data_IF_678237757198
#
_entry.id   IF_678237757198
#
_cell.length_a   1.000
_cell.length_b   1.000
_cell.length_c   1.000
_cell.angle_alpha   90.00
_cell.angle_beta   90.00
_cell.angle_gamma   90.00
#
_symmetry.space_group_name_H-M   'P 1'
#
loop_
_entity.id
_entity.type
_entity.pdbx_description
1 polymer ?
#
# COMPACT_ATOMS: atom_id res chain seq x y z
N UNK A 1 -14.29 -4.81 32.18
CA UNK A 1 -15.13 -4.07 32.17
C UNK A 1 -15.71 -3.91 30.35
N UNK A 2 -16.38 -4.30 29.62
CA UNK A 2 -16.78 -4.07 28.47
C UNK A 2 -17.73 -3.48 27.88
N UNK A 3 -17.30 -2.72 27.07
CA UNK A 3 -18.59 -1.49 26.58
C UNK A 3 -18.85 -1.98 25.11
N UNK A 4 -20.02 -2.53 25.10
CA UNK A 4 -20.29 -3.01 23.95
C UNK A 4 -20.95 -1.57 22.47
N UNK A 5 -20.79 -2.42 21.48
CA UNK A 5 -20.98 -1.70 20.00
C UNK A 5 -22.50 -1.72 20.19
N UNK A 6 -23.40 -0.88 19.52
CA UNK A 6 -24.47 -1.08 18.80
C UNK A 6 -24.43 -0.33 18.03
N UNK A 7 -24.69 -1.34 16.53
CA UNK A 7 -24.80 -0.47 15.14
C UNK A 7 -26.29 -1.66 14.87
N UNK A 8 -27.00 -0.45 14.78
CA UNK A 8 -28.39 -0.64 14.59
C UNK A 8 -28.81 -1.24 12.76
N UNK A 9 -29.11 -2.46 12.95
CA UNK A 9 -29.25 -3.35 12.22
C UNK A 9 -30.26 -2.97 11.48
N UNK A 10 -30.96 -2.08 9.95
CA UNK A 10 -31.65 -1.71 9.59
C UNK A 10 -32.17 -2.68 8.53
N UNK A 11 -33.80 -3.48 8.43
CA UNK A 11 -34.28 -4.67 8.00
C UNK A 11 -34.32 -3.79 6.66
N UNK A 12 -34.07 -5.20 5.89
CA UNK A 12 -34.21 -5.58 4.15
C UNK A 12 -35.39 -6.18 4.77
N UNK A 13 -36.70 -5.02 3.94
CA UNK A 13 -37.63 -5.83 3.58
C UNK A 13 -37.93 -6.83 2.31
N UNK A 14 -37.72 -8.47 1.91
CA UNK A 14 -38.37 -8.42 1.54
C UNK A 14 -39.78 -8.59 0.80
N UNK A 15 -39.95 -8.08 -0.42
CA UNK A 15 -41.30 -8.23 -0.95
C UNK A 15 -40.99 -9.20 -2.23
N UNK A 16 -42.08 -9.62 -1.97
CA UNK A 16 -42.02 -11.36 -2.71
C UNK A 16 -43.13 -10.82 -4.09
N UNK A 17 -42.53 -11.60 -4.85
CA UNK A 17 -43.57 -11.19 -6.51
C UNK A 17 -44.73 -11.51 -6.36
N UNK A 18 -45.36 -10.24 -6.62
CA UNK A 18 -46.59 -9.93 -7.02
C UNK A 18 -46.89 -11.16 -8.10
N UNK A 19 -47.46 -12.42 -7.90
CA UNK A 19 -48.49 -12.74 -8.60
C UNK A 19 -49.48 -12.52 -9.51
N UNK A 20 -49.66 -12.29 -10.77
CA UNK A 20 -50.78 -11.79 -11.81
C UNK A 20 -51.81 -12.61 -11.59
N UNK A 21 -52.84 -12.38 -11.26
CA UNK A 21 -53.98 -12.79 -11.46
C UNK A 21 -54.71 -12.74 -12.65
N UNK A 22 -54.69 -13.50 -13.53
CA UNK A 22 -55.33 -13.52 -14.50
C UNK A 22 -57.15 -13.86 -14.56
N UNK A 23 -57.89 -12.54 -14.11
CA UNK A 23 -59.32 -12.54 -13.95
C UNK A 23 -59.97 -12.07 -15.29
N UNK A 24 -60.88 -13.20 -15.86
CA UNK A 24 -61.61 -12.96 -17.11
C UNK A 24 -62.63 -11.85 -17.51
N UNK A 25 -62.61 -10.46 -17.39
CA UNK A 25 -63.44 -10.34 -18.29
C UNK A 25 -63.54 -10.69 -19.80
N UNK A 26 -64.24 -11.68 -20.00
CA UNK A 26 -65.05 -11.77 -21.00
C UNK A 26 -66.76 -11.73 -20.95
N UNK A 27 -66.47 -9.97 -21.72
CA UNK A 27 -67.46 -9.84 -21.39
C UNK A 27 -68.21 -9.84 -23.25
N UNK A 28 -68.47 -10.78 -23.69
CA UNK A 28 -69.42 -11.27 -24.59
C UNK A 28 -70.64 -10.17 -24.67
N UNK A 29 -70.35 -9.37 -26.15
CA UNK A 29 -71.09 -8.54 -26.45
C UNK A 29 -72.53 -9.38 -27.54
N UNK A 30 -72.92 -9.75 -26.57
CA UNK A 30 -74.37 -10.48 -26.98
C UNK A 30 -75.56 -9.51 -28.06
N UNK A 31 -75.01 -9.69 -29.49
CA UNK A 31 -75.79 -9.44 -30.47
C UNK A 31 -77.47 -9.58 -30.05
N UNK A 32 -78.45 -8.66 -29.74
CA UNK A 32 -79.47 -8.59 -29.80
C UNK A 32 -80.10 -9.34 -31.16
N UNK A 33 -79.99 -10.55 -31.56
CA UNK A 33 -80.96 -10.93 -32.96
C UNK A 33 -82.28 -10.59 -32.85
N UNK A 34 -82.60 -9.74 -33.39
CA UNK A 34 -84.15 -8.81 -33.73
C UNK A 34 -84.59 -10.20 -34.87
N UNK A 35 -85.38 -11.11 -33.87
CA UNK A 35 -86.35 -12.67 -34.47
C UNK A 35 -87.23 -11.59 -34.34
N UNK A 36 -88.35 -11.76 -35.02
CA UNK A 36 -89.96 -11.15 -35.38
C UNK A 36 -90.23 -9.74 -35.60
N UNK A 37 -90.18 -9.95 -37.13
CA UNK A 37 -91.34 -9.64 -37.92
C UNK A 37 -91.61 -9.77 -39.47
N UNK A 38 -92.00 -10.71 -38.99
CA UNK A 38 -92.88 -11.55 -40.39
C UNK A 38 -94.41 -11.25 -40.36
N UNK A 39 -94.14 -9.61 -40.85
CA UNK A 39 -95.46 -9.52 -41.48
C UNK A 39 -95.71 -9.93 -42.84
N UNK A 40 -96.91 -11.03 -42.76
CA UNK A 40 -97.29 -11.70 -44.07
C UNK A 40 -97.69 -10.79 -44.92
N UNK A 41 -97.66 -9.71 -46.25
CA UNK A 41 -98.12 -8.98 -46.57
C UNK A 41 -98.91 -9.83 -47.51
N UNK A 42 -100.27 -9.74 -47.79
CA UNK A 42 -101.19 -10.01 -48.65
C UNK A 42 -100.36 -9.88 -49.99
N UNK A 43 -99.79 -10.81 -50.89
CA UNK A 43 -99.69 -10.37 -51.94
C UNK A 43 -100.78 -10.79 -52.64
N UNK A 44 -101.46 -9.54 -53.33
CA UNK A 44 -102.55 -9.28 -54.63
C UNK A 44 -101.51 -9.72 -55.49
N UNK A 45 -102.05 -10.90 -56.09
CA UNK A 45 -101.27 -10.91 -57.60
C UNK A 45 -102.01 -10.47 -58.13
N UNK A 46 -101.43 -9.50 -58.66
CA UNK A 46 -101.81 -8.79 -60.66
C UNK A 46 -100.61 -7.53 -60.40
N UNK A 47 -99.26 -8.25 -60.24
CA UNK A 47 -98.24 -7.28 -60.34
C UNK A 47 -97.97 -7.77 -61.68
N UNK A 48 -97.93 -7.01 -62.64
CA UNK A 48 -97.51 -6.83 -64.14
C UNK A 48 -95.90 -7.40 -64.35
N UNK A 49 -95.69 -8.33 -64.76
CA UNK A 49 -94.69 -8.46 -65.53
C UNK A 49 -93.35 -7.55 -65.60
N UNK A 50 -93.64 -6.70 -65.47
CA UNK A 50 -92.63 -5.78 -66.12
C UNK A 50 -92.30 -4.21 -64.47
N UNK A 51 -93.27 -4.69 -63.61
CA UNK A 51 -93.15 -4.73 -62.15
C UNK A 51 -92.43 -5.54 -61.34
N UNK A 52 -92.45 -6.58 -61.53
CA UNK A 52 -91.35 -8.11 -61.21
C UNK A 52 -90.25 -7.88 -62.03
N UNK A 53 -89.99 -7.73 -62.98
CA UNK A 53 -88.67 -7.32 -63.62
C UNK A 53 -87.71 -6.09 -62.84
N UNK A 54 -88.64 -4.91 -63.09
CA UNK A 54 -87.99 -4.13 -62.41
C UNK A 54 -87.59 -4.65 -60.69
N UNK A 55 -88.73 -4.82 -59.90
CA UNK A 55 -88.41 -5.42 -58.37
C UNK A 55 -86.60 -6.12 -58.36
N UNK A 56 -86.78 -7.63 -59.17
CA UNK A 56 -85.86 -8.42 -59.79
C UNK A 56 -84.28 -7.38 -60.15
N UNK A 57 -84.80 -6.17 -61.06
CA UNK A 57 -83.55 -5.67 -61.24
C UNK A 57 -82.53 -4.92 -60.01
N UNK A 58 -83.78 -4.11 -59.82
CA UNK A 58 -83.64 -3.58 -57.87
C UNK A 58 -82.45 -4.28 -57.13
N UNK A 59 -83.13 -5.64 -56.59
CA UNK A 59 -82.57 -6.62 -55.91
C UNK A 59 -81.33 -7.04 -56.49
N UNK A 60 -80.98 -7.22 -57.64
CA UNK A 60 -79.16 -8.25 -58.23
C UNK A 60 -78.82 -7.01 -58.39
N UNK A 61 -79.11 -5.53 -57.97
CA UNK A 61 -78.33 -4.42 -57.92
C UNK A 61 -77.86 -4.05 -56.44
N UNK A 62 -79.26 -4.56 -55.54
CA UNK A 62 -78.60 -4.42 -53.78
C UNK A 62 -77.58 -5.81 -53.88
N UNK A 63 -78.37 -7.04 -54.39
CA UNK A 63 -77.09 -7.53 -53.96
C UNK A 63 -75.51 -7.75 -54.55
N UNK A 64 -75.33 -7.19 -55.60
CA UNK A 64 -74.03 -6.74 -56.06
C UNK A 64 -73.62 -5.58 -55.41
N UNK A 65 -74.18 -4.82 -54.51
CA UNK A 65 -73.59 -3.81 -53.80
C UNK A 65 -73.28 -4.22 -52.43
N UNK A 66 -74.25 -5.16 -51.90
CA UNK A 66 -73.98 -6.44 -50.60
C UNK A 66 -72.33 -6.94 -50.82
N UNK A 67 -72.19 -7.72 -51.86
CA UNK A 67 -71.44 -8.23 -51.97
C UNK A 67 -70.09 -7.16 -52.83
N UNK A 68 -69.82 -6.26 -52.98
CA UNK A 68 -68.93 -5.14 -53.35
C UNK A 68 -68.40 -4.94 -51.66
N UNK A 69 -69.43 -4.34 -50.98
CA UNK A 69 -69.16 -4.22 -49.47
C UNK A 69 -68.58 -5.26 -48.55
N UNK A 70 -68.94 -6.75 -48.64
CA UNK A 70 -68.49 -7.42 -48.20
C UNK A 70 -66.63 -8.29 -48.37
N UNK A 71 -67.09 -7.65 -49.95
CA UNK A 71 -65.28 -7.92 -50.57
C UNK A 71 -64.68 -7.07 -50.31
N UNK A 72 -64.98 -5.83 -49.94
CA UNK A 72 -64.30 -4.99 -49.21
C UNK A 72 -63.78 -4.68 -47.03
N UNK A 73 -65.07 -5.28 -46.97
CA UNK A 73 -64.87 -5.63 -45.53
C UNK A 73 -63.87 -6.48 -45.01
N UNK A 74 -64.13 -8.20 -46.19
CA UNK A 74 -63.13 -9.25 -45.79
C UNK A 74 -61.32 -8.52 -46.15
N UNK A 75 -61.43 -7.46 -47.25
CA UNK A 75 -60.21 -7.10 -47.33
C UNK A 75 -59.68 -6.35 -46.33
N UNK A 76 -60.45 -5.62 -45.92
CA UNK A 76 -60.39 -4.47 -44.66
C UNK A 76 -59.80 -5.50 -43.06
N UNK A 77 -60.62 -6.71 -42.90
CA UNK A 77 -60.16 -7.48 -42.37
C UNK A 77 -59.02 -8.31 -42.33
N UNK A 78 -58.60 -8.62 -43.37
CA UNK A 78 -57.30 -9.29 -43.88
C UNK A 78 -56.05 -8.35 -43.71
N UNK A 79 -56.48 -7.35 -43.82
CA UNK A 79 -55.41 -5.75 -43.79
C UNK A 79 -55.15 -5.92 -41.89
N UNK A 80 -55.91 -5.58 -41.32
CA UNK A 80 -56.10 -5.48 -39.80
C UNK A 80 -55.38 -6.36 -39.26
N UNK A 81 -55.33 -8.19 -40.10
CA UNK A 81 -55.06 -9.40 -38.83
C UNK A 81 -53.63 -9.48 -39.69
N UNK A 82 -53.22 -8.65 -40.49
CA UNK A 82 -51.62 -8.89 -41.07
C UNK A 82 -51.16 -7.81 -40.54
N UNK A 83 -51.71 -6.55 -40.08
CA UNK A 83 -51.18 -5.64 -39.29
C UNK A 83 -50.78 -5.89 -37.35
N UNK A 84 -51.88 -6.76 -37.27
CA UNK A 84 -52.02 -7.00 -35.72
C UNK A 84 -50.83 -8.23 -35.84
N UNK A 85 -50.74 -9.10 -36.68
CA UNK A 85 -49.59 -10.47 -36.71
C UNK A 85 -48.28 -9.48 -36.37
N UNK A 86 -47.87 -8.67 -37.57
CA UNK A 86 -46.75 -7.90 -37.49
C UNK A 86 -46.42 -7.50 -36.11
N UNK A 87 -47.44 -6.07 -35.55
CA UNK A 87 -47.19 -6.32 -33.95
C UNK A 87 -47.24 -7.07 -32.99
N UNK A 88 -47.61 -8.17 -32.96
CA UNK A 88 -47.40 -9.64 -31.91
C UNK A 88 -45.98 -9.89 -32.20
N UNK A 89 -45.34 -10.21 -33.60
CA UNK A 89 -44.07 -10.05 -33.78
C UNK A 89 -42.71 -9.29 -33.31
N UNK A 90 -43.05 -8.08 -33.37
CA UNK A 90 -42.65 -6.70 -32.92
C UNK A 90 -42.02 -7.18 -31.55
N UNK A 91 -43.58 -6.98 -30.93
CA UNK A 91 -43.77 -7.32 -29.34
C UNK A 91 -42.59 -9.18 -28.98
N UNK A 92 -42.89 -9.60 -29.81
CA UNK A 92 -42.11 -10.73 -29.17
C UNK A 92 -40.77 -10.97 -28.96
N UNK A 93 -40.13 -10.02 -30.50
CA UNK A 93 -38.71 -10.23 -30.90
C UNK A 93 -37.93 -8.90 -29.61
N UNK A 94 -39.03 -8.08 -29.42
CA UNK A 94 -38.51 -6.98 -28.36
C UNK A 94 -38.30 -7.53 -26.61
N UNK A 95 -39.51 -8.99 -26.34
CA UNK A 95 -39.29 -9.07 -25.18
C UNK A 95 -38.38 -10.48 -25.09
N UNK A 96 -37.60 -11.05 -26.29
CA UNK A 96 -36.45 -11.74 -26.29
C UNK A 96 -35.43 -10.95 -26.16
N UNK A 97 -35.35 -10.11 -27.07
CA UNK A 97 -34.83 -8.78 -26.02
C UNK A 97 -34.33 -8.52 -25.02
N UNK A 98 -35.22 -8.32 -24.80
CA UNK A 98 -35.13 -7.08 -23.15
C UNK A 98 -35.06 -8.93 -21.99
N UNK A 99 -35.35 -9.97 -22.38
CA UNK A 99 -35.07 -11.19 -21.24
C UNK A 99 -33.54 -11.58 -21.64
N UNK A 100 -32.95 -11.23 -23.23
CA UNK A 100 -31.61 -11.42 -22.97
C UNK A 100 -30.63 -10.43 -23.20
N UNK A 101 -30.91 -9.15 -22.59
CA UNK A 101 -30.30 -7.98 -21.99
C UNK A 101 -30.69 -8.36 -20.55
N UNK A 102 -31.79 -8.55 -19.57
CA UNK A 102 -31.68 -8.83 -18.09
C UNK A 102 -30.62 -10.21 -17.96
N UNK A 103 -31.12 -11.03 -18.63
CA UNK A 103 -29.79 -12.22 -18.27
C UNK A 103 -28.93 -11.92 -18.47
N UNK A 104 -28.23 -10.84 -19.19
CA UNK A 104 -26.71 -10.87 -19.42
C UNK A 104 -26.68 -9.65 -17.96
N UNK A 105 -26.96 -8.75 -17.61
CA UNK A 105 -27.19 -7.47 -16.28
C UNK A 105 -27.13 -9.10 -14.74
N UNK A 106 -27.76 -9.81 -15.37
CA UNK A 106 -28.11 -10.64 -13.90
C UNK A 106 -26.60 -11.30 -13.60
N UNK A 107 -25.72 -12.01 -15.03
CA UNK A 107 -24.09 -12.00 -14.50
C UNK A 107 -23.28 -11.36 -14.55
N UNK A 108 -23.64 -10.16 -15.14
CA UNK A 108 -22.57 -8.81 -14.88
C UNK A 108 -22.95 -8.15 -13.07
N UNK A 109 -23.97 -8.32 -12.93
CA UNK A 109 -23.91 -8.24 -11.45
C UNK A 109 -23.27 -9.47 -10.82
N UNK A 110 -23.69 -10.59 -11.14
CA UNK A 110 -22.97 -11.50 -10.18
C UNK A 110 -21.33 -11.66 -10.39
N UNK A 111 -20.81 -11.10 -11.40
CA UNK A 111 -19.31 -10.83 -11.76
C UNK A 111 -19.00 -10.08 -10.77
N UNK A 112 -19.50 -8.47 -10.58
CA UNK A 112 -19.39 -7.53 -9.95
C UNK A 112 -19.51 -7.34 -8.85
N UNK A 113 -20.81 -8.60 -8.09
CA UNK A 113 -20.73 -8.44 -6.62
C UNK A 113 -19.56 -9.71 -6.35
N UNK A 114 -19.04 -10.91 -7.03
CA UNK A 114 -18.19 -11.82 -6.80
C UNK A 114 -16.40 -10.75 -6.69
N UNK A 115 -16.05 -10.22 -8.01
CA UNK A 115 -14.83 -9.02 -7.60
C UNK A 115 -15.01 -7.43 -6.63
N UNK A 116 -16.39 -7.42 -6.43
CA UNK A 116 -16.59 -6.84 -4.89
C UNK A 116 -15.96 -7.09 -3.61
N UNK A 117 -16.45 -8.94 -3.29
CA UNK A 117 -16.06 -9.71 -2.11
C UNK A 117 -14.61 -9.71 -1.75
N UNK A 118 -13.82 -10.01 -3.16
CA UNK A 118 -12.36 -10.30 -3.26
C UNK A 118 -11.88 -9.35 -3.37
N UNK A 119 -11.98 -8.01 -3.42
CA UNK A 119 -11.46 -6.53 -2.81
C UNK A 119 -11.80 -6.61 -1.74
N UNK A 120 -13.02 -6.70 -0.98
CA UNK A 120 -13.53 -6.78 0.58
C UNK A 120 -12.23 -7.65 1.06
N UNK A 121 -12.15 -8.38 0.48
CA UNK A 121 -11.10 -9.77 1.96
C UNK A 121 -9.77 -9.50 1.50
N UNK A 122 -9.50 -8.85 0.37
CA UNK A 122 -7.98 -8.05 0.28
C UNK A 122 -7.75 -6.82 0.88
N UNK A 123 -8.56 -5.50 0.98
CA UNK A 123 -8.85 -5.09 2.33
C UNK A 123 -8.87 -5.53 3.27
N UNK A 124 -9.17 -5.90 3.87
CA UNK A 124 -9.06 -7.21 5.34
C UNK A 124 -7.89 -8.14 5.76
N UNK A 125 -7.66 -8.14 4.64
CA UNK A 125 -6.11 -9.02 4.96
C UNK A 125 -4.80 -7.54 4.94
N UNK A 126 -5.23 -6.56 3.97
CA UNK A 126 -4.17 -5.23 4.18
C UNK A 126 -4.72 -4.69 5.32
N UNK A 127 -5.42 -4.54 5.99
CA UNK A 127 -5.69 -3.80 7.22
C UNK A 127 -5.22 -4.62 8.76
N UNK A 128 -5.52 -6.11 8.67
CA UNK A 128 -4.65 -7.16 9.19
C UNK A 128 -3.31 -6.63 9.81
N UNK A 129 -2.64 -6.53 8.10
CA UNK A 129 -1.43 -6.75 7.70
C UNK A 129 -0.73 -5.12 8.36
N UNK A 130 -1.47 -4.32 7.57
CA UNK A 130 -0.80 -2.96 8.35
C UNK A 130 -0.86 -2.86 9.92
N UNK A 131 -1.88 -2.87 10.99
CA UNK A 131 -2.14 -3.28 12.16
C UNK A 131 -0.88 -3.88 12.72
N UNK A 132 -0.65 -5.30 12.30
CA UNK A 132 0.53 -6.21 12.87
C UNK A 132 1.62 -5.73 12.99
N UNK A 133 2.32 -4.31 11.81
CA UNK A 133 3.16 -3.71 11.50
C UNK A 133 3.14 -2.04 12.14
N UNK A 134 2.06 -1.86 12.56
CA UNK A 134 2.26 -0.93 13.51
C UNK A 134 2.44 -1.29 14.71
N UNK A 135 2.31 -2.44 15.25
CA UNK A 135 2.26 -2.96 16.66
C UNK A 135 3.56 -3.62 16.48
N UNK A 136 4.57 -3.97 15.51
CA UNK A 136 5.85 -3.94 15.62
C UNK A 136 6.03 -2.22 15.44
N UNK A 137 6.21 -1.91 14.78
CA UNK A 137 7.01 -0.50 14.67
C UNK A 137 6.74 0.20 16.01
N UNK A 138 5.45 0.13 16.61
CA UNK A 138 5.71 0.66 18.49
C UNK A 138 6.66 -0.27 19.34
N UNK A 139 6.41 -1.54 19.48
CA UNK A 139 7.67 -2.35 20.38
C UNK A 139 9.10 -2.14 19.85
N UNK A 140 9.50 -2.03 18.43
CA UNK A 140 11.10 -1.16 18.14
C UNK A 140 11.39 0.16 18.30
N UNK A 141 9.73 1.12 18.89
CA UNK A 141 10.35 2.42 19.20
C UNK A 141 10.93 2.27 20.61
N UNK A 142 9.83 1.55 21.73
CA UNK A 142 9.69 1.40 22.74
C UNK A 142 11.23 0.73 23.09
N UNK A 143 12.03 -0.30 22.39
CA UNK A 143 13.07 -1.14 22.47
C UNK A 143 14.15 -0.39 22.18
N UNK A 144 14.13 0.49 21.32
CA UNK A 144 15.38 1.62 21.00
C UNK A 144 15.16 2.84 22.18
N UNK A 145 14.38 3.45 22.49
CA UNK A 145 14.27 4.45 23.66
C UNK A 145 14.76 3.58 24.84
N UNK A 146 14.75 2.31 25.39
CA UNK A 146 15.17 1.37 26.51
C UNK A 146 16.80 1.48 26.01
N UNK A 147 17.52 1.14 25.00
CA UNK A 147 18.37 1.33 24.48
C UNK A 147 19.67 2.47 24.55
N UNK A 148 19.09 3.30 24.43
CA UNK A 148 19.01 4.90 24.58
C UNK A 148 19.61 4.79 25.92
N UNK A 149 18.65 4.92 27.14
CA UNK A 149 18.75 5.29 28.16
C UNK A 149 19.62 3.95 28.88
N UNK A 150 20.01 3.08 28.30
CA UNK A 150 21.16 2.06 29.11
C UNK A 150 22.58 2.50 28.49
N UNK A 151 22.86 3.04 26.96
CA UNK A 151 23.42 3.76 26.75
C UNK A 151 24.05 4.85 27.62
N UNK A 152 22.94 5.91 27.91
CA UNK A 152 23.68 6.99 29.09
C UNK A 152 23.75 6.86 30.11
N UNK A 153 23.06 5.67 30.30
CA UNK A 153 23.77 4.78 32.20
C UNK A 153 25.25 4.86 31.42
N UNK A 154 25.52 3.61 30.80
CA UNK A 154 27.03 2.98 30.64
C UNK A 154 27.99 4.38 30.40
N UNK A 155 27.38 5.32 30.01
CA UNK A 155 28.29 6.43 29.34
C UNK A 155 28.73 7.41 30.60
N UNK A 156 27.99 7.87 31.63
CA UNK A 156 27.87 8.14 32.72
C UNK A 156 28.44 7.35 33.87
N UNK A 157 28.73 5.72 33.66
CA UNK A 157 29.25 5.00 34.65
C UNK A 157 30.86 4.68 33.94
N UNK A 158 30.92 5.06 33.08
CA UNK A 158 32.71 5.21 32.26
C UNK A 158 33.08 6.46 32.80
N UNK A 159 32.47 7.60 32.24
CA UNK A 159 33.04 8.57 33.16
C UNK A 159 33.32 8.46 34.66
N UNK A 160 32.40 8.17 35.43
CA UNK A 160 32.47 7.98 37.13
C UNK A 160 34.07 7.14 37.05
N UNK A 161 33.75 5.82 36.23
CA UNK A 161 34.96 4.79 36.54
C UNK A 161 36.03 5.93 36.01
N UNK A 162 36.74 6.55 34.57
CA UNK A 162 37.31 7.16 34.29
C UNK A 162 37.91 8.52 35.63
N UNK A 163 37.19 9.33 36.34
CA UNK A 163 37.22 9.93 37.23
C UNK A 163 38.11 9.52 38.56
N UNK A 164 37.30 8.59 38.98
CA UNK A 164 38.26 6.97 39.85
C UNK A 164 39.21 6.69 39.46
N UNK A 165 39.61 6.91 38.60
CA UNK A 165 41.11 6.27 38.05
C UNK A 165 41.96 7.33 37.95
N UNK A 166 41.45 8.48 37.62
CA UNK A 166 42.50 9.35 37.40
C UNK A 166 42.27 9.81 39.16
N UNK A 167 42.00 10.15 40.10
CA UNK A 167 41.79 10.29 41.45
C UNK A 167 42.79 8.79 42.25
N UNK A 168 42.98 7.97 41.85
CA UNK A 168 43.77 6.81 42.18
C UNK A 168 44.90 7.09 41.47
N UNK A 169 45.52 7.26 40.14
CA UNK A 169 46.58 7.58 39.83
C UNK A 169 46.88 9.40 40.29
N UNK A 170 46.50 9.86 40.54
CA UNK A 170 47.27 11.33 41.01
C UNK A 170 47.41 10.72 43.07
N UNK A 171 46.45 9.87 43.67
CA UNK A 171 47.13 9.67 44.70
C UNK A 171 48.49 8.61 45.12
N UNK A 172 48.08 8.13 43.94
CA UNK A 172 49.48 6.71 43.84
C UNK A 172 50.39 8.11 43.43
N UNK A 173 51.12 8.90 42.63
CA UNK A 173 51.45 9.74 42.20
C UNK A 173 52.37 10.58 43.32
N UNK A 174 51.39 11.01 44.36
CA UNK A 174 51.24 11.71 45.55
C UNK A 174 51.86 11.09 46.55
N UNK A 175 51.42 9.82 46.71
CA UNK A 175 52.49 8.71 47.18
C UNK A 175 53.90 8.74 47.23
N UNK A 176 53.80 7.99 45.95
CA UNK A 176 55.26 7.98 45.03
C UNK A 176 56.57 9.22 45.69
N UNK A 177 55.64 10.26 45.37
CA UNK A 177 56.46 11.95 45.91
C UNK A 177 57.36 11.73 47.62
N UNK A 178 56.48 11.32 48.17
CA UNK A 178 56.37 11.31 49.69
C UNK A 178 57.41 10.07 49.77
N UNK A 179 57.51 9.02 49.10
CA UNK A 179 58.10 7.96 49.34
C UNK A 179 59.69 8.15 49.63
N UNK A 180 59.95 8.89 47.99
CA UNK A 180 61.14 9.68 47.56
C UNK A 180 61.35 10.01 48.38
N UNK A 181 60.93 11.39 49.05
CA UNK A 181 61.15 12.45 50.08
C UNK A 181 61.87 11.51 51.15
N UNK A 182 60.91 10.92 51.92
CA UNK A 182 61.29 10.09 52.84
C UNK A 182 62.77 9.02 52.47
N UNK A 183 63.07 8.33 51.20
CA UNK A 183 63.99 8.11 50.80
C UNK A 183 65.19 8.90 50.91
N UNK A 184 65.39 10.29 50.76
CA UNK A 184 66.03 10.97 50.07
C UNK A 184 66.32 11.53 52.01
N UNK A 185 65.72 12.18 53.09
CA UNK A 185 65.81 12.29 54.44
C UNK A 185 66.69 11.46 55.13
N UNK A 186 66.00 9.88 54.90
CA UNK A 186 67.10 8.31 55.48
C UNK A 186 68.47 8.41 54.68
N UNK A 187 68.52 8.82 53.71
CA UNK A 187 70.00 8.64 53.08
C UNK A 187 70.78 9.49 53.51
N UNK A 188 70.28 10.98 53.53
CA UNK A 188 70.84 12.23 54.79
C UNK A 188 71.37 11.57 56.20
N UNK A 189 70.51 11.14 56.87
CA UNK A 189 70.85 10.83 58.13
C UNK A 189 71.30 9.46 58.20
N UNK A 190 71.70 8.49 57.17
CA UNK A 190 72.39 7.58 57.23
C UNK A 190 74.01 8.11 56.64
N UNK A 191 74.14 9.01 56.25
CA UNK A 191 74.92 9.69 55.44
C UNK A 191 75.96 10.40 57.17
N UNK A 192 74.97 11.55 57.71
CA UNK A 192 75.59 11.84 59.35
C UNK A 192 75.75 10.77 59.78
N UNK A 193 75.46 9.62 60.65
CA UNK A 193 75.46 8.44 60.96
C UNK A 193 76.95 8.01 60.64
N UNK A 194 77.37 7.90 59.46
CA UNK A 194 78.33 7.15 58.93
C UNK A 194 79.39 8.45 58.92
N UNK A 195 79.62 9.49 58.47
CA UNK A 195 80.30 11.18 59.35
C UNK A 195 80.59 10.92 60.69
N UNK A 196 79.37 10.63 61.96
CA UNK A 196 79.89 10.86 63.04
C UNK A 196 80.87 9.23 63.36
N UNK A 197 80.41 7.79 62.92
CA UNK A 197 81.14 6.90 63.10
C UNK A 197 82.66 7.05 62.88
N UNK A 198 82.60 7.59 61.41
CA UNK A 198 84.51 7.94 60.76
C UNK A 198 84.88 9.35 62.05
N UNK A 199 84.22 10.14 62.46
CA UNK A 199 84.93 10.83 63.19
C UNK A 199 85.27 10.39 64.90
N UNK A 200 84.56 9.20 65.15
CA UNK A 200 84.85 8.87 66.61
C UNK A 200 86.05 7.40 66.28
N UNK A 201 86.08 6.92 65.07
CA UNK A 201 87.20 6.22 64.75
C UNK A 201 88.39 6.61 64.45
N UNK A 202 88.92 7.69 64.30
CA UNK A 202 89.97 8.41 64.46
C UNK A 202 90.32 9.06 65.04
N UNK A 203 91.29 8.76 66.48
CA UNK A 203 92.21 9.45 66.84
C UNK A 203 93.58 9.19 66.25
N UNK A 204 94.49 10.16 66.19
CA UNK A 204 95.25 10.59 65.06
C UNK A 204 96.60 9.64 64.85
N UNK A 205 96.42 9.16 63.73
CA UNK A 205 97.97 8.88 63.41
C UNK A 205 98.27 9.17 62.14
N UNK A 206 99.41 9.65 61.52
CA UNK A 206 100.08 10.08 60.09
C UNK A 206 100.41 9.07 59.68
N UNK A 207 100.49 9.14 58.42
CA UNK A 207 101.80 8.45 57.57
C UNK A 207 100.88 8.46 55.68
N UNK A 208 101.97 8.63 55.58
CA UNK A 208 101.95 9.17 53.76
C UNK A 208 101.98 7.47 53.01
N UNK A 209 100.86 7.25 51.98
CA UNK A 209 101.30 6.29 51.04
C UNK A 209 99.93 5.95 49.99
N UNK A 210 100.35 6.47 48.55
CA UNK A 210 99.63 5.82 47.54
C UNK A 210 98.18 5.83 47.24
N UNK A 211 98.10 6.78 46.16
CA UNK A 211 96.99 7.23 45.11
C UNK A 211 97.56 5.49 44.19
N UNK A 212 96.78 5.33 43.05
CA UNK A 212 95.96 5.53 43.17
C UNK A 212 94.52 4.41 41.76
N UNK A 213 93.61 5.15 41.54
CA UNK A 213 92.86 5.13 39.86
C UNK A 213 91.75 4.46 39.99
N UNK A 214 90.42 4.69 39.39
CA UNK A 214 89.55 4.68 38.33
C UNK A 214 89.14 3.33 37.75
N UNK A 215 87.59 3.32 37.78
CA UNK A 215 86.82 3.47 36.65
C UNK A 215 85.60 3.28 37.10
N UNK A 216 84.72 4.23 36.57
CA UNK A 216 83.50 4.41 35.56
C UNK A 216 82.85 2.84 35.42
N UNK A 217 81.55 2.47 34.63
CA UNK A 217 81.24 1.90 33.79
C UNK A 217 79.80 1.27 33.97
N UNK A 218 78.79 2.54 33.63
CA UNK A 218 77.79 2.49 32.68
C UNK A 218 77.12 1.05 33.02
N UNK A 219 75.26 1.32 32.86
CA UNK A 219 74.27 0.19 32.12
C UNK A 219 74.66 -0.94 31.09
N UNK A 220 73.52 -1.65 31.85
CA UNK A 220 73.14 -2.65 30.88
C UNK A 220 72.00 -3.43 31.56
N UNK A 221 70.65 -2.82 30.55
CA UNK A 221 69.37 -3.48 30.67
C UNK A 221 69.72 -4.73 30.01
N UNK A 222 69.06 -6.03 30.96
CA UNK A 222 68.59 -7.25 30.07
C UNK A 222 67.59 -8.17 30.83
N UNK A 223 66.31 -7.76 29.93
CA UNK A 223 65.31 -8.52 30.59
C UNK A 223 65.66 -9.79 29.98
N UNK A 224 65.25 -11.19 30.46
CA UNK A 224 64.86 -12.65 30.05
C UNK A 224 63.62 -13.07 30.73
N UNK A 225 62.51 -13.49 29.46
CA UNK A 225 62.13 -14.52 29.05
C UNK A 225 61.44 -15.37 30.60
N UNK A 226 60.10 -15.85 29.65
CA UNK A 226 59.83 -16.42 28.84
C UNK A 226 58.02 -16.85 29.30
N UNK A 227 57.24 -16.46 27.85
CA UNK A 227 56.77 -17.65 27.25
C UNK A 227 55.02 -18.43 27.67
N UNK A 228 54.38 -17.98 27.65
CA UNK A 228 53.20 -18.94 26.75
C UNK A 228 51.83 -18.30 26.16
N UNK A 229 51.88 -18.38 24.62
CA UNK A 229 51.73 -19.04 24.08
C UNK A 229 49.91 -19.81 24.30
N UNK A 230 49.33 -19.98 22.53
CA UNK A 230 47.84 -20.37 22.10
C UNK A 230 47.41 -18.80 22.62
N UNK A 231 46.68 -18.58 20.85
CA UNK A 231 46.35 -19.59 19.94
C UNK A 231 46.14 -18.32 18.48
N UNK A 232 46.47 -18.55 17.92
CA UNK A 232 45.86 -17.48 16.05
C UNK A 232 44.66 -18.72 15.42
N UNK A 233 44.02 -18.54 14.24
CA UNK A 233 43.88 -17.40 13.68
C UNK A 233 42.69 -17.19 13.32
N UNK A 234 42.30 -15.76 12.27
CA UNK A 234 42.16 -15.41 10.62
C UNK A 234 42.44 -14.11 10.65
N UNK A 235 42.47 -13.84 9.27
CA UNK A 235 42.62 -12.47 9.11
C UNK A 235 41.88 -11.53 8.02
N UNK A 236 40.99 -10.16 8.73
CA UNK A 236 40.68 -9.42 7.15
C UNK A 236 42.18 -8.84 6.43
N UNK A 237 41.53 -8.56 5.02
CA UNK A 237 42.87 -7.88 4.38
C UNK A 237 42.05 -5.93 4.00
N UNK A 238 42.79 -5.54 4.42
CA UNK A 238 43.54 -3.85 3.98
C UNK A 238 44.67 -3.93 3.40
N UNK A 239 45.29 -3.57 2.51
CA UNK A 239 44.97 -3.10 1.39
C UNK A 239 46.40 -2.48 0.51
N UNK A 240 46.58 -2.46 -0.63
CA UNK A 240 47.84 -2.50 -1.50
C UNK A 240 47.64 -1.03 -2.57
N UNK A 241 48.09 -0.52 -2.10
CA UNK A 241 48.29 0.96 -3.23
C UNK A 241 49.02 0.78 -4.44
N UNK A 242 48.22 0.95 -5.70
CA UNK A 242 49.10 0.68 -7.26
C UNK A 242 48.46 2.31 -7.97
N UNK A 243 49.11 2.87 -8.31
CA UNK A 243 49.16 4.21 -9.26
C UNK A 243 48.25 3.80 -10.74
N UNK A 244 47.59 4.43 -11.00
CA UNK A 244 47.33 4.38 -12.68
C UNK A 244 45.89 4.76 -13.02
N UNK A 245 46.48 6.00 -14.29
CA UNK A 245 45.74 6.41 -15.13
C UNK A 245 44.55 6.68 -15.50
N UNK A 246 44.52 8.71 -14.93
CA UNK A 246 43.11 9.32 -15.53
C UNK A 246 42.83 9.12 -16.83
N UNK A 247 41.24 8.71 -16.84
CA UNK A 247 40.44 8.88 -17.58
C UNK A 247 39.29 9.98 -17.27
N UNK A 248 39.10 11.10 -17.54
CA UNK A 248 37.78 11.83 -17.61
C UNK A 248 36.46 10.81 -17.89
N UNK A 249 35.88 10.53 -16.62
CA UNK A 249 34.33 10.41 -16.64
C UNK A 249 33.28 11.06 -15.89
N UNK A 250 32.79 12.08 -16.25
CA UNK A 250 31.81 12.70 -15.76
C UNK A 250 30.96 12.12 -14.87
N UNK A 251 30.69 12.07 -13.55
CA UNK A 251 30.03 11.14 -12.62
C UNK A 251 28.89 12.30 -12.38
N UNK A 252 27.76 12.15 -12.91
CA UNK A 252 26.63 12.53 -12.40
C UNK A 252 26.13 12.93 -11.21
N UNK A 253 26.30 14.33 -10.73
CA UNK A 253 26.47 14.39 -9.47
C UNK A 253 24.96 13.85 -8.91
N UNK A 254 24.80 13.19 -7.77
CA UNK A 254 23.67 12.93 -6.63
C UNK A 254 22.93 14.09 -6.78
N UNK A 255 21.75 13.83 -7.76
CA UNK A 255 20.98 14.97 -7.00
C UNK A 255 20.17 14.17 -6.05
N UNK A 256 20.44 15.05 -4.77
CA UNK A 256 19.91 15.01 -3.52
C UNK A 256 18.15 15.69 -4.02
N UNK A 257 17.46 14.62 -4.59
CA UNK A 257 16.48 14.69 -4.51
C UNK A 257 15.78 14.84 -3.22
N UNK A 258 16.10 15.22 -2.03
CA UNK A 258 14.77 15.86 -1.17
C UNK A 258 13.43 15.27 -1.50
N UNK A 259 13.11 14.44 -1.12
CA UNK A 259 11.42 13.76 -1.08
C UNK A 259 10.72 14.74 0.24
N UNK A 260 10.98 15.75 0.02
CA UNK A 260 10.24 16.60 1.36
C UNK A 260 9.02 16.54 0.84
N UNK A 261 7.88 16.21 0.48
CA UNK A 261 7.02 16.58 1.00
C UNK A 261 5.85 17.33 1.62
N UNK A 262 6.75 17.98 3.16
CA UNK A 262 6.48 18.34 3.95
C UNK A 262 7.28 19.97 4.54
N UNK A 263 8.28 19.93 3.63
CA UNK A 263 9.23 20.83 3.75
C UNK A 263 8.81 21.89 3.41
N UNK A 264 8.01 23.25 4.01
CA UNK A 264 7.54 24.41 4.20
C UNK A 264 7.95 25.90 2.79
N UNK A 265 9.65 25.08 2.99
CA UNK A 265 10.54 26.18 2.35
C UNK A 265 10.27 25.29 0.30
N UNK A 266 10.27 24.49 0.26
CA UNK A 266 10.44 24.01 -0.99
C UNK A 266 8.79 24.33 -1.92
N UNK A 267 7.33 24.59 -0.72
CA UNK A 267 5.94 24.60 -1.12
C UNK A 267 6.16 26.21 -1.85
N UNK A 268 7.38 26.85 -1.59
CA UNK A 268 7.67 28.63 -2.07
C UNK A 268 8.08 28.64 -3.22
N UNK A 269 8.79 27.68 -3.57
CA UNK A 269 9.60 27.56 -5.23
C UNK A 269 8.69 26.97 -6.41
N UNK A 270 7.96 28.04 -6.86
CA UNK A 270 7.33 27.45 -8.15
C UNK A 270 7.93 26.74 -8.77
N UNK A 271 7.63 25.72 -9.59
CA UNK A 271 8.49 24.66 -10.65
C UNK A 271 8.90 26.05 -12.03
N UNK A 272 10.12 26.09 -12.11
CA UNK A 272 10.18 26.22 -13.46
C UNK A 272 10.00 25.87 -14.58
N UNK A 273 9.30 26.30 -15.25
CA UNK A 273 9.06 25.08 -16.49
C UNK A 273 10.12 26.03 -17.22
N UNK A 274 11.11 24.83 -17.59
CA UNK A 274 11.89 24.63 -18.46
C UNK A 274 12.42 23.30 -18.76
N UNK A 275 11.39 22.76 -19.74
CA UNK A 275 12.08 21.91 -21.37
C UNK A 275 10.72 21.32 -22.22
N UNK A 276 11.05 22.24 -22.98
CA UNK A 276 9.92 22.32 -24.10
C UNK A 276 10.45 21.15 -24.81
N UNK A 277 9.85 19.80 -24.80
CA UNK A 277 10.31 19.19 -25.98
C UNK A 277 9.03 18.28 -26.04
N UNK A 278 8.49 18.33 -27.30
CA UNK A 278 7.13 17.65 -28.10
C UNK A 278 7.46 16.59 -27.82
N UNK A 279 6.81 15.51 -27.20
CA UNK A 279 6.29 13.95 -27.52
C UNK A 279 4.63 13.82 -26.98
N UNK A 280 3.99 13.05 -28.07
CA UNK A 280 2.24 12.71 -28.18
C UNK A 280 2.15 12.28 -26.79
N UNK A 281 2.69 11.59 -25.54
CA UNK A 281 2.38 11.15 -24.82
C UNK A 281 2.61 11.95 -23.40
N UNK A 282 1.37 12.49 -23.10
CA UNK A 282 1.82 13.14 -21.76
C UNK A 282 2.08 12.59 -20.44
N UNK A 283 2.97 13.71 -20.04
CA UNK A 283 4.14 13.90 -18.96
C UNK A 283 4.00 12.80 -17.90
N UNK A 284 2.89 12.28 -17.60
CA UNK A 284 2.30 11.39 -16.66
C UNK A 284 2.42 10.20 -16.39
N UNK A 285 2.17 9.47 -18.24
CA UNK A 285 2.21 7.92 -18.44
C UNK A 285 3.87 7.89 -18.28
N UNK A 286 4.70 8.63 -19.24
CA UNK A 286 6.07 8.14 -19.22
C UNK A 286 6.85 8.82 -17.77
N UNK A 287 6.18 9.14 -16.78
CA UNK A 287 6.88 8.92 -15.37
C UNK A 287 6.17 7.53 -14.88
N UNK A 288 5.08 6.85 -15.22
CA UNK A 288 5.28 5.26 -14.28
C UNK A 288 6.49 4.49 -15.07
N UNK A 289 6.16 4.39 -16.26
CA UNK A 289 7.19 3.70 -16.89
C UNK A 289 8.57 4.14 -16.28
N UNK A 290 8.83 5.30 -16.80
CA UNK A 290 10.59 5.17 -15.81
C UNK A 290 10.50 4.78 -14.42
N UNK A 291 9.41 4.67 -13.41
CA UNK A 291 8.98 4.36 -12.30
C UNK A 291 9.37 2.90 -12.22
N UNK A 292 7.81 2.23 -13.13
CA UNK A 292 8.06 1.07 -13.10
C UNK A 292 9.47 0.43 -13.60
N UNK A 293 10.33 0.83 -14.27
CA UNK A 293 11.92 0.07 -14.67
C UNK A 293 12.46 0.37 -13.80
N UNK A 294 12.67 1.19 -13.10
CA UNK A 294 13.47 2.20 -11.82
C UNK A 294 13.12 0.80 -11.10
N UNK A 295 11.77 0.25 -10.33
CA UNK A 295 11.81 -0.42 -9.32
C UNK A 295 11.50 -2.01 -9.81
N UNK A 296 11.44 -2.60 -10.76
CA UNK A 296 11.33 -3.52 -11.81
C UNK A 296 12.47 -4.70 -12.77
N UNK A 297 13.33 -3.43 -13.07
CA UNK A 297 13.84 -3.52 -13.80
C UNK A 297 13.31 -3.83 -15.43
N UNK A 298 13.94 -3.70 -16.30
CA UNK A 298 13.87 -4.23 -17.86
C UNK A 298 13.60 -5.52 -17.78
N UNK A 299 12.46 -6.04 -18.00
CA UNK A 299 12.34 -7.47 -18.85
C UNK A 299 12.73 -7.86 -20.00
#
# INVERSE_FOLDING_TARGET
MATAATLGLREAKTMAPKTLSPDRDRRGSIGTVDVDDDLEEPYELDMSVETVAQLLALKSNELLQLQRTHDEYVKSSCEYERELEIEVDRYEKKTQQLESVALQLERDKGDLNSSMNEVKEELQVTQRREHMVQTQLGDMKWRIQRLEQDNDELETAARVAQASIEDLQHKSETLLEQNVFLQHEKEELMKQLASIIVAEVHPASMGPGAVPRSASTRFSRKSSSHISEVTSPVPVPEENSRKGKRRKGRRPEVLETCLHLTCRKCRANKPHAHNGGSDEKGSVAAFFDRLKVFLFGER
#
